data_IF_165599079916
#
_entry.id   IF_165599079916
#
_cell.length_a   1.000
_cell.length_b   1.000
_cell.length_c   1.000
_cell.angle_alpha   90.00
_cell.angle_beta   90.00
_cell.angle_gamma   90.00
#
_symmetry.space_group_name_H-M   'P 1'
#
loop_
_entity.id
_entity.type
_entity.pdbx_description
1 polymer ?
#
# COMPACT_ATOMS: atom_id res chain seq x y z
N UNK A 1 -5.80 -0.71 75.37
CA UNK A 1 -5.33 0.43 74.79
C UNK A 1 -4.32 1.02 75.80
N UNK A 2 -3.48 0.38 76.31
CA UNK A 2 -2.66 1.14 77.31
C UNK A 2 -1.77 0.28 77.77
N UNK A 3 -0.28 0.06 76.98
CA UNK A 3 1.40 -0.19 77.68
C UNK A 3 1.95 -0.53 76.46
N UNK A 4 1.64 -0.63 75.11
CA UNK A 4 2.83 -0.84 73.90
C UNK A 4 3.06 0.43 73.33
N UNK A 5 3.00 1.87 73.43
CA UNK A 5 3.23 2.98 72.95
C UNK A 5 4.13 3.64 73.78
N UNK A 6 5.32 3.21 74.32
CA UNK A 6 6.48 3.50 75.79
C UNK A 6 7.72 2.93 74.79
N UNK A 7 7.68 2.27 73.76
CA UNK A 7 8.95 1.94 73.18
C UNK A 7 9.93 1.78 71.94
N UNK A 8 9.08 3.46 71.42
CA UNK A 8 9.64 3.78 70.25
C UNK A 8 10.08 5.21 70.14
N UNK A 9 10.42 5.91 71.31
CA UNK A 9 10.68 7.02 71.37
C UNK A 9 12.51 7.71 72.22
N UNK A 10 13.10 6.13 72.37
CA UNK A 10 14.22 6.13 73.16
C UNK A 10 15.34 5.26 72.57
N UNK A 11 15.30 5.49 71.09
CA UNK A 11 16.66 4.82 70.48
C UNK A 11 16.96 5.98 69.07
N UNK A 12 16.88 7.43 69.33
CA UNK A 12 17.28 7.68 68.34
C UNK A 12 18.68 8.79 68.84
N UNK A 13 19.29 8.05 69.19
CA UNK A 13 20.71 9.19 69.92
C UNK A 13 21.42 7.75 69.18
N UNK A 14 22.73 8.37 68.64
CA UNK A 14 23.84 7.49 68.29
C UNK A 14 23.53 7.38 66.43
N UNK A 15 23.45 7.48 65.89
CA UNK A 15 23.77 6.95 64.13
C UNK A 15 24.95 8.17 63.56
N UNK A 16 25.86 7.68 63.22
CA UNK A 16 27.00 8.54 62.62
C UNK A 16 26.83 9.72 61.26
N UNK A 17 26.94 10.81 61.23
CA UNK A 17 26.18 11.43 60.36
C UNK A 17 27.36 11.46 58.56
N UNK A 18 28.34 10.74 58.85
CA UNK A 18 28.61 10.41 57.54
C UNK A 18 28.26 9.15 56.41
N UNK A 19 27.12 8.23 56.85
CA UNK A 19 26.24 7.30 56.09
C UNK A 19 25.11 7.94 55.37
N UNK A 20 24.73 9.30 55.43
CA UNK A 20 23.77 9.87 54.81
C UNK A 20 24.23 10.25 53.37
N UNK A 21 25.32 10.58 52.82
CA UNK A 21 25.92 11.58 51.94
C UNK A 21 26.20 9.79 51.00
N UNK A 22 26.50 9.11 51.38
CA UNK A 22 26.59 7.97 50.35
C UNK A 22 25.70 7.04 49.86
N UNK A 23 24.41 7.38 50.60
CA UNK A 23 23.60 6.78 49.59
C UNK A 23 22.21 7.69 48.38
N UNK A 24 22.27 8.81 49.18
CA UNK A 24 21.93 9.90 48.60
C UNK A 24 22.68 9.90 47.08
N UNK A 25 23.97 9.45 46.97
CA UNK A 25 24.57 9.56 45.36
C UNK A 25 24.39 8.24 44.72
N UNK A 26 23.94 7.09 45.40
CA UNK A 26 23.80 6.16 44.92
C UNK A 26 22.51 5.78 44.11
N UNK A 27 21.56 6.38 44.45
CA UNK A 27 20.19 6.32 44.31
C UNK A 27 19.79 7.14 43.01
N UNK A 28 20.55 8.23 42.98
CA UNK A 28 20.42 9.33 41.69
C UNK A 28 21.09 8.79 40.30
N UNK A 29 21.97 7.90 40.74
CA UNK A 29 22.63 7.04 39.67
C UNK A 29 21.25 6.01 39.23
N UNK A 30 21.20 5.15 39.50
CA UNK A 30 20.04 4.06 39.51
C UNK A 30 18.18 4.52 38.84
N UNK A 31 18.53 5.53 39.49
CA UNK A 31 16.89 6.55 38.75
C UNK A 31 17.13 6.93 37.36
N UNK A 32 18.06 7.45 37.28
CA UNK A 32 17.92 7.92 35.41
C UNK A 32 18.16 6.66 34.33
N UNK A 33 18.83 5.33 34.72
CA UNK A 33 18.81 4.42 33.56
C UNK A 33 17.76 3.41 33.46
N UNK A 34 16.53 3.59 34.72
CA UNK A 34 15.23 2.99 34.37
C UNK A 34 14.13 3.52 33.40
N UNK A 35 14.45 4.62 33.10
CA UNK A 35 13.68 5.48 32.10
C UNK A 35 14.04 5.55 30.77
N UNK A 36 15.13 4.95 30.79
CA UNK A 36 15.41 5.03 28.87
C UNK A 36 15.70 3.84 28.31
N UNK A 37 14.70 2.67 29.12
CA UNK A 37 14.81 1.47 28.77
C UNK A 37 13.11 0.80 29.47
N UNK A 38 12.52 1.64 28.79
CA UNK A 38 11.21 1.04 28.99
C UNK A 38 10.38 0.24 27.71
N UNK A 39 10.92 -1.11 27.70
CA UNK A 39 10.63 -1.86 26.78
C UNK A 39 8.81 -1.57 25.82
N UNK A 40 8.31 -0.61 26.44
CA UNK A 40 6.59 -0.34 26.20
C UNK A 40 6.70 0.27 25.21
N UNK A 41 7.93 1.68 24.96
CA UNK A 41 7.79 2.43 24.02
C UNK A 41 8.44 1.98 22.62
N UNK A 42 8.82 0.96 22.43
CA UNK A 42 8.98 0.39 20.68
C UNK A 42 8.11 0.07 20.34
N UNK A 43 6.76 -0.47 21.08
CA UNK A 43 5.65 -0.83 20.42
C UNK A 43 4.40 0.09 19.77
N UNK A 44 4.55 1.37 19.53
CA UNK A 44 3.65 2.38 18.70
C UNK A 44 4.06 1.81 17.13
N UNK A 45 3.15 1.02 16.58
CA UNK A 45 2.61 1.04 15.46
C UNK A 45 2.22 2.67 15.01
N UNK A 46 2.66 3.12 14.25
CA UNK A 46 2.35 4.43 13.70
C UNK A 46 2.00 3.82 12.71
N UNK A 47 0.30 3.73 12.69
CA UNK A 47 -0.50 3.82 11.43
C UNK A 47 -0.57 4.96 10.40
N UNK A 48 0.38 5.16 9.63
CA UNK A 48 0.83 5.99 8.76
C UNK A 48 -0.24 5.94 7.47
N UNK A 49 -1.56 5.10 7.55
CA UNK A 49 -2.55 5.91 7.11
C UNK A 49 -3.60 4.88 7.12
N UNK A 50 -4.84 5.29 7.05
CA UNK A 50 -6.22 4.90 7.57
C UNK A 50 -6.81 4.31 6.39
N UNK A 51 -6.49 2.79 6.44
CA UNK A 51 -6.83 1.35 5.62
C UNK A 51 -7.95 1.85 5.04
N UNK A 52 -9.14 2.50 5.74
CA UNK A 52 -10.34 2.36 5.78
C UNK A 52 -11.02 3.29 4.46
N UNK A 53 -10.19 4.33 4.02
CA UNK A 53 -10.57 5.31 3.47
C UNK A 53 -9.96 4.90 2.12
N UNK A 54 -9.55 3.72 2.01
CA UNK A 54 -8.84 3.21 0.73
C UNK A 54 -10.09 1.86 -0.44
N UNK A 55 -10.34 2.14 -1.26
CA UNK A 55 -11.16 0.90 -1.56
C UNK A 55 -10.40 -0.02 -1.98
N UNK A 56 -10.69 -1.15 -1.60
CA UNK A 56 -10.33 -2.82 -1.69
C UNK A 56 -10.78 -3.02 -2.84
N UNK A 57 -10.24 -4.13 -3.57
CA UNK A 57 -10.85 -4.79 -4.94
C UNK A 57 -12.57 -5.26 -5.08
N UNK A 58 -12.87 -5.69 -3.50
CA UNK A 58 -14.25 -6.65 -3.48
C UNK A 58 -15.05 -5.22 -3.42
N UNK A 59 -14.64 -3.49 -2.50
CA UNK A 59 -15.46 -2.76 -2.66
C UNK A 59 -15.43 -1.50 -3.84
N UNK A 60 -14.73 -2.00 -4.89
CA UNK A 60 -14.95 -1.57 -6.28
C UNK A 60 -15.26 -2.74 -7.51
N UNK A 61 -16.39 -2.37 -8.06
CA UNK A 61 -17.15 -3.57 -8.81
C UNK A 61 -16.43 -4.04 -9.88
N UNK A 62 -15.76 -2.78 -10.91
CA UNK A 62 -14.75 -3.21 -11.93
C UNK A 62 -13.80 -4.52 -11.54
N UNK A 63 -13.04 -4.26 -10.05
CA UNK A 63 -11.74 -4.67 -9.72
C UNK A 63 -12.42 -6.71 -9.60
N UNK A 64 -13.87 -6.27 -8.80
CA UNK A 64 -14.04 -7.44 -7.89
C UNK A 64 -14.31 -8.14 -8.71
N UNK A 65 -15.32 -7.84 -10.48
CA UNK A 65 -15.40 -8.88 -11.52
C UNK A 65 -14.46 -9.62 -12.33
N UNK A 66 -13.17 -8.48 -11.93
CA UNK A 66 -11.99 -9.02 -13.22
C UNK A 66 -10.85 -9.95 -12.38
N UNK A 67 -10.94 -9.61 -11.27
CA UNK A 67 -9.76 -10.25 -10.37
C UNK A 67 -10.51 -11.70 -9.85
N UNK A 68 -11.73 -11.81 -10.17
CA UNK A 68 -12.14 -13.07 -9.42
C UNK A 68 -11.53 -14.64 -10.16
N UNK A 69 -11.33 -15.71 -9.70
CA UNK A 69 -10.45 -16.73 -10.18
C UNK A 69 -11.58 -17.00 -11.34
N UNK A 70 -12.80 -17.12 -10.96
CA UNK A 70 -13.98 -17.82 -11.76
C UNK A 70 -14.24 -16.71 -13.17
N UNK A 71 -13.68 -16.00 -13.08
CA UNK A 71 -13.98 -14.65 -14.77
C UNK A 71 -13.43 -15.23 -15.57
N UNK A 72 -14.20 -16.40 -16.67
CA UNK A 72 -13.85 -16.41 -17.58
C UNK A 72 -13.69 -15.00 -18.48
N UNK A 73 -12.08 -14.65 -18.78
CA UNK A 73 -11.96 -13.37 -19.62
C UNK A 73 -13.20 -14.21 -21.04
N UNK A 74 -13.78 -12.57 -21.46
CA UNK A 74 -14.06 -13.29 -22.86
C UNK A 74 -13.15 -13.52 -24.24
N UNK A 75 -14.01 -13.77 -25.25
CA UNK A 75 -12.79 -14.82 -25.84
C UNK A 75 -13.24 -13.69 -27.57
N UNK A 76 -11.84 -13.25 -28.10
CA UNK A 76 -12.10 -12.73 -29.17
C UNK A 76 -11.57 -12.91 -30.33
N UNK A 77 -12.09 -13.26 -31.46
CA UNK A 77 -11.74 -13.63 -32.95
C UNK A 77 -11.61 -12.66 -33.60
N UNK A 78 -10.39 -12.30 -34.58
CA UNK A 78 -10.12 -11.66 -35.70
C UNK A 78 -11.01 -11.58 -37.04
N UNK A 79 -11.94 -10.46 -37.37
CA UNK A 79 -12.84 -11.08 -38.49
C UNK A 79 -11.84 -11.10 -39.58
N UNK A 80 -12.42 -12.69 -40.42
CA UNK A 80 -11.38 -12.62 -41.73
C UNK A 80 -11.80 -11.39 -42.96
N UNK A 81 -10.58 -11.18 -43.24
CA UNK A 81 -10.71 -10.34 -44.06
C UNK A 81 -10.24 -8.86 -43.97
N UNK A 82 -10.58 -8.57 -42.47
CA UNK A 82 -10.45 -7.24 -42.05
C UNK A 82 -8.80 -6.81 -41.41
N UNK A 83 -7.92 -8.00 -41.50
CA UNK A 83 -6.86 -7.50 -41.81
C UNK A 83 -5.98 -6.91 -42.50
N UNK A 84 -5.27 -5.86 -42.15
CA UNK A 84 -4.59 -5.08 -42.95
C UNK A 84 -3.36 -4.62 -41.96
N UNK A 85 -2.28 -4.63 -43.33
CA UNK A 85 -0.77 -3.52 -42.83
C UNK A 85 -0.83 -2.71 -43.17
N UNK A 86 -0.42 -2.07 -42.90
CA UNK A 86 0.28 -0.65 -43.55
C UNK A 86 1.16 0.49 -42.54
N UNK A 87 2.05 0.56 -43.35
CA UNK A 87 3.50 1.66 -42.50
C UNK A 87 3.35 1.15 -41.36
N UNK A 88 4.30 0.15 -40.56
CA UNK A 88 4.74 -0.50 -39.49
C UNK A 88 3.67 -0.57 -38.70
N UNK A 89 2.09 -0.42 -39.11
CA UNK A 89 0.79 -0.82 -38.62
C UNK A 89 -0.12 -1.85 -38.40
N UNK A 90 -0.49 -2.87 -37.96
CA UNK A 90 -0.66 -4.02 -38.33
C UNK A 90 -2.17 -3.58 -37.14
N UNK A 91 -4.14 -3.66 -38.35
CA UNK A 91 -4.86 -3.36 -37.76
C UNK A 91 -5.53 -4.65 -38.09
N UNK A 92 -7.30 -4.95 -37.52
CA UNK A 92 -7.64 -5.57 -37.43
C UNK A 92 -9.16 -5.36 -36.73
N UNK A 93 -10.58 -5.87 -37.23
CA UNK A 93 -11.69 -5.69 -36.66
C UNK A 93 -11.74 -7.12 -35.57
N UNK A 94 -11.68 -7.20 -34.37
CA UNK A 94 -12.37 -7.83 -33.40
C UNK A 94 -13.30 -8.24 -32.96
N UNK A 95 -14.01 -8.96 -32.87
CA UNK A 95 -15.30 -9.56 -32.36
C UNK A 95 -15.47 -10.78 -31.29
N UNK A 96 -16.35 -10.72 -30.51
CA UNK A 96 -16.13 -12.03 -29.32
C UNK A 96 -17.23 -12.87 -29.71
N UNK A 97 -16.75 -13.89 -29.03
CA UNK A 97 -17.14 -15.19 -29.50
C UNK A 97 -18.41 -15.47 -28.89
N UNK A 98 -18.15 -15.41 -27.69
CA UNK A 98 -19.16 -15.97 -26.72
C UNK A 98 -20.49 -14.76 -26.24
N UNK A 99 -20.27 -13.66 -26.72
CA UNK A 99 -21.44 -13.17 -26.31
C UNK A 99 -21.95 -11.62 -27.53
N UNK A 100 -22.87 -11.17 -28.13
CA UNK A 100 -22.97 -9.90 -28.64
C UNK A 100 -22.67 -8.93 -28.12
N UNK A 101 -21.61 -8.62 -29.08
CA UNK A 101 -21.10 -6.84 -28.69
C UNK A 101 -20.92 -6.59 -29.82
N UNK A 102 -20.55 -5.11 -30.36
CA UNK A 102 -20.09 -4.21 -31.21
C UNK A 102 -18.55 -4.76 -31.51
N UNK A 103 -18.10 -4.96 -32.78
CA UNK A 103 -16.95 -5.10 -33.05
C UNK A 103 -15.86 -4.42 -32.92
N UNK A 104 -14.71 -4.68 -32.26
CA UNK A 104 -13.30 -3.66 -31.86
C UNK A 104 -12.24 -3.75 -33.01
N UNK A 105 -12.04 -2.10 -33.03
CA UNK A 105 -10.80 -2.16 -33.71
C UNK A 105 -9.37 -2.07 -32.75
N UNK A 106 -8.73 -3.53 -33.54
CA UNK A 106 -7.55 -3.30 -33.20
C UNK A 106 -6.38 -2.94 -33.98
N UNK A 107 -4.90 -2.26 -33.30
CA UNK A 107 -3.99 -1.64 -33.85
C UNK A 107 -3.06 -2.27 -32.99
N UNK A 108 -1.65 -2.72 -33.79
CA UNK A 108 -0.42 -2.71 -33.37
C UNK A 108 0.62 -2.69 -34.33
N UNK A 109 1.14 -1.22 -33.16
CA UNK A 109 2.15 -0.46 -34.01
C UNK A 109 3.75 -1.03 -33.81
N UNK A 110 4.54 -1.31 -34.69
CA UNK A 110 5.70 -1.74 -34.44
C UNK A 110 6.51 -0.72 -34.52
N UNK A 111 7.21 0.10 -33.69
CA UNK A 111 8.61 0.69 -33.68
C UNK A 111 9.77 0.41 -34.19
N UNK A 112 10.97 1.05 -34.78
CA UNK A 112 12.12 1.11 -35.33
C UNK A 112 12.72 0.24 -33.92
N UNK A 113 12.67 0.65 -33.08
CA UNK A 113 13.46 0.34 -31.99
C UNK A 113 12.60 -0.91 -31.24
N UNK A 114 11.93 -1.89 -32.08
CA UNK A 114 11.81 -3.43 -31.72
C UNK A 114 10.25 -2.93 -30.48
N UNK A 115 9.91 -2.25 -30.06
CA UNK A 115 8.75 -2.02 -29.51
C UNK A 115 7.90 -2.26 -30.12
N UNK A 116 6.47 -2.98 -29.30
CA UNK A 116 5.20 -2.96 -29.99
C UNK A 116 4.34 -2.47 -29.00
N UNK A 117 3.24 -1.73 -29.63
CA UNK A 117 1.95 -1.16 -29.05
C UNK A 117 0.93 -1.05 -29.57
N UNK A 118 0.39 -2.30 -28.62
CA UNK A 118 -1.26 -2.95 -29.13
C UNK A 118 -2.05 -1.72 -28.84
N UNK A 119 -3.04 -1.34 -29.12
CA UNK A 119 -4.37 -0.79 -28.25
C UNK A 119 -5.84 -1.85 -29.13
N UNK A 120 -6.90 -1.44 -28.57
CA UNK A 120 -7.91 -2.20 -28.63
C UNK A 120 -9.30 -1.07 -28.50
N UNK A 121 -9.43 -0.64 -29.35
CA UNK A 121 -10.95 0.19 -28.71
C UNK A 121 -12.34 -0.15 -29.52
N UNK A 122 -13.27 0.82 -28.71
CA UNK A 122 -14.57 0.08 -29.62
C UNK A 122 -14.94 1.59 -30.64
N UNK A 123 -15.66 1.24 -31.63
CA UNK A 123 -15.93 2.06 -32.47
C UNK A 123 -17.36 2.62 -32.08
N UNK A 124 -17.74 4.06 -31.37
CA UNK A 124 -18.13 4.82 -30.86
C UNK A 124 -18.45 6.24 -30.87
N UNK A 125 -19.59 6.78 -30.87
CA UNK A 125 -20.41 7.97 -31.04
C UNK A 125 -18.70 8.78 -29.70
N UNK A 126 -18.89 8.55 -28.76
CA UNK A 126 -17.71 8.86 -27.96
C UNK A 126 -16.95 8.16 -27.56
N UNK A 127 -15.77 8.75 -27.68
CA UNK A 127 -14.15 7.85 -27.00
C UNK A 127 -14.16 7.82 -26.11
N UNK A 128 -13.57 6.73 -25.69
CA UNK A 128 -12.82 6.35 -24.81
C UNK A 128 -11.25 7.38 -24.29
N UNK A 129 -11.66 7.96 -23.59
CA UNK A 129 -10.68 8.69 -22.38
C UNK A 129 -8.87 8.02 -22.39
N UNK A 130 -8.13 8.63 -23.49
CA UNK A 130 -6.76 8.63 -23.62
C UNK A 130 -5.86 9.36 -22.98
N UNK A 131 -4.63 9.27 -22.52
CA UNK A 131 -3.59 10.20 -22.25
C UNK A 131 -2.88 10.52 -22.97
N UNK A 132 -2.58 11.98 -23.12
CA UNK A 132 -2.08 12.68 -23.98
C UNK A 132 -0.86 13.45 -23.73
N UNK A 133 -0.65 13.46 -22.20
CA UNK A 133 0.82 13.48 -22.14
C UNK A 133 2.03 12.53 -21.53
N UNK A 134 1.67 11.44 -22.04
CA UNK A 134 2.52 10.23 -20.71
C UNK A 134 3.47 9.97 -21.95
N UNK A 135 2.98 9.81 -23.66
CA UNK A 135 4.14 9.44 -24.78
C UNK A 135 4.49 10.95 -24.83
N UNK A 136 5.91 11.08 -24.31
CA UNK A 136 6.86 12.16 -25.66
C UNK A 136 6.97 11.94 -26.48
N UNK A 137 6.93 12.33 -27.69
CA UNK A 137 8.01 12.06 -29.21
C UNK A 137 8.67 12.04 -29.43
N UNK A 138 10.02 11.82 -28.01
CA UNK A 138 11.34 11.69 -28.54
C UNK A 138 11.69 10.56 -27.55
N UNK A 139 10.64 9.38 -26.86
CA UNK A 139 10.87 8.60 -26.00
C UNK A 139 11.35 6.97 -25.92
N UNK A 140 10.63 6.82 -27.97
CA UNK A 140 10.57 5.53 -28.75
C UNK A 140 11.67 5.19 -29.43
#
# INVERSE_FOLDING_TARGET
ITHFAKSLVNQKRNFPESQEMFLKRFLSAATFTALLFDPNLFNRQVLAVDRSKFRTCEQTGFCRRHRREDFAPPKFEVVPGSAQTQDGTFSAKLVATQHSGAPLDLKIHFYENGIARMRVTEDMENPRWEADDVVTEGGL
#
